data_IF_104488365081
#
_entry.id   IF_104488365081
#
_cell.length_a   1.000
_cell.length_b   1.000
_cell.length_c   1.000
_cell.angle_alpha   90.00
_cell.angle_beta   90.00
_cell.angle_gamma   90.00
#
_symmetry.space_group_name_H-M   'P 1'
#
loop_
_entity.id
_entity.type
_entity.pdbx_description
1 polymer ?
#
# COMPACT_ATOMS: atom_id res chain seq x y z
N UNK A 1 20.32 4.55 -8.53
CA UNK A 1 19.83 6.27 -8.00
C UNK A 1 19.68 6.91 -9.29
N UNK A 2 19.62 6.33 -10.33
CA UNK A 2 19.12 6.47 -11.63
C UNK A 2 17.72 6.89 -12.02
N UNK A 3 17.22 5.80 -11.40
CA UNK A 3 15.64 6.29 -11.53
C UNK A 3 15.11 7.25 -10.67
N UNK A 4 15.54 8.00 -9.37
CA UNK A 4 15.27 8.49 -8.83
C UNK A 4 14.92 10.18 -9.25
N UNK A 5 16.35 10.35 -9.98
CA UNK A 5 16.81 11.48 -10.71
C UNK A 5 15.69 11.78 -12.05
N UNK A 6 15.18 11.07 -12.63
CA UNK A 6 14.46 10.85 -13.92
C UNK A 6 13.16 10.69 -13.77
N UNK A 7 12.82 10.41 -12.51
CA UNK A 7 11.72 10.57 -11.74
C UNK A 7 11.13 12.06 -11.07
N UNK A 8 12.52 12.68 -10.66
CA UNK A 8 12.03 13.97 -10.12
C UNK A 8 12.05 14.99 -11.52
N UNK A 9 13.11 14.78 -12.81
CA UNK A 9 13.18 15.33 -13.32
C UNK A 9 11.72 15.58 -14.34
N UNK A 10 11.32 13.86 -14.44
CA UNK A 10 9.75 13.72 -15.11
C UNK A 10 9.03 14.84 -14.72
N UNK A 11 8.56 14.99 -12.89
CA UNK A 11 7.84 15.55 -12.09
C UNK A 11 8.16 17.11 -12.69
N UNK A 12 9.50 17.90 -12.65
CA UNK A 12 9.35 18.87 -12.76
C UNK A 12 9.06 19.85 -14.10
N UNK A 13 8.63 18.70 -15.19
CA UNK A 13 8.05 19.01 -16.32
C UNK A 13 6.95 18.95 -16.53
N UNK A 14 5.88 18.43 -15.40
CA UNK A 14 4.61 18.15 -15.56
C UNK A 14 4.03 19.49 -15.11
N UNK A 15 2.63 20.23 -16.07
CA UNK A 15 2.70 21.32 -16.05
C UNK A 15 0.50 21.10 -14.72
N UNK A 16 0.37 20.06 -15.35
CA UNK A 16 -0.83 18.91 -14.76
C UNK A 16 -1.05 18.01 -14.48
N UNK A 17 -0.49 18.09 -13.15
CA UNK A 17 -0.21 16.62 -12.21
C UNK A 17 -1.79 15.49 -11.93
N UNK A 18 -2.55 16.06 -11.83
CA UNK A 18 -4.12 15.24 -12.31
C UNK A 18 -4.52 14.89 -12.95
N UNK A 19 -3.85 15.59 -14.83
CA UNK A 19 -4.47 14.93 -15.96
C UNK A 19 -3.07 13.93 -16.00
N UNK A 20 -2.04 14.00 -15.86
CA UNK A 20 -0.74 12.94 -15.50
C UNK A 20 -1.32 11.82 -15.20
N UNK A 21 -1.79 11.86 -14.36
CA UNK A 21 -2.59 10.73 -12.96
C UNK A 21 -4.05 9.91 -13.90
N UNK A 22 -4.56 10.97 -14.52
CA UNK A 22 -6.07 10.78 -14.90
C UNK A 22 -6.61 9.42 -15.71
N UNK A 23 -5.77 8.83 -16.48
CA UNK A 23 -5.70 7.63 -17.50
C UNK A 23 -5.58 6.76 -16.16
N UNK A 24 -4.30 6.52 -15.16
CA UNK A 24 -4.19 5.45 -14.46
C UNK A 24 -5.30 5.28 -13.95
N UNK A 25 -6.27 6.38 -13.17
CA UNK A 25 -7.22 6.60 -12.16
C UNK A 25 -8.56 6.05 -12.78
N UNK A 26 -8.48 6.39 -14.17
CA UNK A 26 -9.66 5.54 -14.83
C UNK A 26 -9.79 4.30 -15.38
N UNK A 27 -8.66 3.65 -15.75
CA UNK A 27 -8.14 2.22 -15.87
C UNK A 27 -8.28 1.59 -14.62
N UNK A 28 -8.07 2.07 -13.74
CA UNK A 28 -8.07 1.11 -12.41
C UNK A 28 -9.71 1.13 -11.69
N UNK A 29 -10.62 2.30 -12.01
CA UNK A 29 -12.41 2.44 -11.77
C UNK A 29 -12.86 1.15 -12.67
N UNK A 30 -12.14 0.85 -14.21
CA UNK A 30 -12.63 0.21 -15.46
C UNK A 30 -12.61 -1.29 -14.65
N UNK A 31 -11.08 -1.55 -13.98
CA UNK A 31 -11.14 -2.86 -13.74
C UNK A 31 -12.33 -3.62 -12.58
N UNK A 32 -12.31 -2.14 -11.58
CA UNK A 32 -13.18 -2.44 -10.66
C UNK A 32 -15.05 -2.69 -11.13
N UNK A 33 -15.12 -1.78 -12.13
CA UNK A 33 -16.74 -1.95 -12.97
C UNK A 33 -16.69 -3.68 -13.46
N UNK A 34 -15.03 -4.07 -14.30
CA UNK A 34 -15.69 -5.56 -14.88
C UNK A 34 -15.37 -6.16 -13.24
N UNK A 35 -15.06 -5.89 -12.74
CA UNK A 35 -15.02 -6.34 -11.20
C UNK A 35 -16.14 -6.79 -10.99
N UNK A 36 -17.17 -6.20 -10.11
CA UNK A 36 -18.04 -6.05 -10.07
C UNK A 36 -19.47 -6.44 -11.29
N UNK A 37 -19.22 -6.54 -12.61
CA UNK A 37 -19.94 -6.96 -13.34
C UNK A 37 -19.68 -7.06 -14.92
N UNK A 38 -18.84 -8.65 -14.54
CA UNK A 38 -17.95 -9.18 -15.71
C UNK A 38 -18.74 -9.18 -17.13
N UNK A 39 -20.04 -9.37 -16.89
CA UNK A 39 -21.17 -9.94 -18.58
C UNK A 39 -21.70 -8.65 -18.75
N UNK A 40 -21.89 -7.45 -17.74
CA UNK A 40 -21.96 -6.03 -18.66
C UNK A 40 -23.48 -6.17 -18.43
N UNK A 41 -24.00 -6.89 -16.92
CA UNK A 41 -25.47 -6.76 -17.49
C UNK A 41 -26.57 -5.73 -16.55
N UNK A 42 -25.58 -4.95 -15.21
CA UNK A 42 -25.76 -4.20 -14.83
C UNK A 42 -26.24 -2.56 -15.58
N UNK A 43 -27.28 -2.02 -15.02
CA UNK A 43 -27.21 -0.55 -15.52
C UNK A 43 -26.19 0.38 -15.32
N UNK A 44 -25.76 1.09 -16.06
CA UNK A 44 -24.55 1.83 -15.37
C UNK A 44 -24.06 2.79 -14.22
N UNK A 45 -25.77 3.12 -13.92
CA UNK A 45 -25.17 3.81 -12.55
C UNK A 45 -24.88 2.87 -11.25
N UNK A 46 -25.54 1.57 -11.65
CA UNK A 46 -25.57 0.66 -10.84
C UNK A 46 -24.39 0.11 -10.40
N UNK A 47 -23.89 0.12 -11.78
CA UNK A 47 -22.30 -0.50 -12.11
C UNK A 47 -21.38 0.28 -10.96
N UNK A 48 -21.33 1.92 -11.70
CA UNK A 48 -20.63 2.45 -11.11
C UNK A 48 -21.10 2.80 -9.00
N UNK A 49 -21.75 2.85 -8.82
CA UNK A 49 -21.93 2.22 -7.24
C UNK A 49 -21.57 1.20 -6.88
N UNK A 50 -21.54 -0.08 -7.23
CA UNK A 50 -20.71 -0.74 -7.19
C UNK A 50 -19.10 -0.89 -7.16
N UNK A 51 -19.19 -0.53 -8.68
CA UNK A 51 -17.62 -0.31 -8.50
C UNK A 51 -17.14 1.10 -7.96
N UNK A 52 -17.60 2.05 -7.16
CA UNK A 52 -17.27 2.82 -5.96
C UNK A 52 -16.76 2.38 -4.91
N UNK A 53 -18.04 0.91 -4.18
CA UNK A 53 -17.35 -0.02 -2.89
C UNK A 53 -16.77 -1.06 -3.27
N UNK A 54 -16.40 -1.26 -4.64
CA UNK A 54 -15.53 -2.35 -4.54
C UNK A 54 -13.98 -1.76 -4.38
N UNK A 55 -14.20 -0.47 -5.15
CA UNK A 55 -12.50 0.53 -4.39
C UNK A 55 -12.52 1.05 -3.26
N UNK A 56 -13.39 1.18 -2.49
CA UNK A 56 -13.19 1.93 -0.89
C UNK A 56 -12.60 0.21 -0.47
N UNK A 57 -13.48 -1.19 -0.52
CA UNK A 57 -13.43 -2.33 -0.03
C UNK A 57 -11.89 -2.82 -0.02
N UNK A 58 -11.40 -2.12 -1.60
CA UNK A 58 -9.90 -2.93 -1.88
C UNK A 58 -8.80 -1.90 -0.91
N UNK A 59 -9.11 -0.72 -0.52
CA UNK A 59 -8.06 -0.17 -0.33
C UNK A 59 -7.86 -0.14 1.13
N UNK A 60 -9.44 0.16 2.10
CA UNK A 60 -9.63 -0.94 3.04
C UNK A 60 -8.72 -2.37 3.60
N UNK A 61 -9.00 -2.92 2.51
CA UNK A 61 -8.10 -4.42 3.04
C UNK A 61 -6.70 -4.09 2.89
N UNK A 62 -6.17 -3.13 1.92
CA UNK A 62 -4.99 -2.64 1.94
C UNK A 62 -4.15 -1.87 3.01
N UNK A 63 -5.41 -1.42 3.66
CA UNK A 63 -5.04 -0.83 5.05
C UNK A 63 -4.92 -1.28 6.24
N UNK A 64 -5.65 -2.29 6.50
CA UNK A 64 -5.74 -3.71 7.74
C UNK A 64 -4.34 -4.05 7.11
N UNK A 65 -3.92 -4.90 6.08
CA UNK A 65 -3.09 -5.50 5.91
C UNK A 65 -1.28 -4.90 6.23
N UNK A 66 -1.63 -3.44 5.93
CA UNK A 66 -0.28 -2.36 6.39
C UNK A 66 -0.28 -2.78 8.03
N UNK A 67 -1.78 -2.11 8.22
CA UNK A 67 -1.59 -2.20 10.04
C UNK A 67 -1.26 -3.78 10.05
N UNK A 68 -1.74 -4.68 10.03
CA UNK A 68 -1.11 -5.71 10.66
C UNK A 68 0.18 -5.74 10.60
N UNK A 69 0.91 -5.75 9.23
CA UNK A 69 2.51 -5.81 9.23
C UNK A 69 3.46 -5.14 10.11
N UNK A 70 2.67 -3.44 9.97
CA UNK A 70 3.20 -2.89 11.17
C UNK A 70 3.17 -3.38 12.68
N UNK A 71 2.23 -3.70 12.98
CA UNK A 71 2.42 -4.31 14.11
C UNK A 71 2.67 -5.78 14.44
N UNK A 72 2.82 -6.59 14.14
CA UNK A 72 3.91 -7.91 13.94
C UNK A 72 5.41 -7.11 13.54
N UNK A 73 5.52 -6.15 12.88
CA UNK A 73 7.05 -6.15 12.98
C UNK A 73 7.78 -5.18 14.00
N UNK A 74 6.97 -4.14 15.36
CA UNK A 74 7.21 -4.28 16.05
C UNK A 74 6.97 -5.24 17.10
N UNK A 75 6.28 -5.82 17.08
CA UNK A 75 6.48 -7.30 18.03
C UNK A 75 7.50 -7.54 17.71
N UNK A 76 8.19 -7.94 16.76
CA UNK A 76 9.50 -8.93 16.46
C UNK A 76 10.37 -7.65 16.96
N UNK A 77 10.47 -6.79 16.64
CA UNK A 77 11.48 -5.65 17.10
C UNK A 77 11.59 -5.59 18.37
N UNK A 78 10.69 -5.63 19.22
CA UNK A 78 10.74 -5.81 20.72
C UNK A 78 11.09 -7.24 21.26
N UNK A 79 10.66 -8.13 20.83
CA UNK A 79 11.42 -9.41 20.90
C UNK A 79 12.93 -9.56 20.89
N UNK A 80 13.35 -9.12 19.38
CA UNK A 80 14.66 -8.49 19.12
C UNK A 80 15.60 -7.79 20.67
N UNK A 81 14.86 -6.80 20.94
CA UNK A 81 15.43 -5.99 21.63
C UNK A 81 15.86 -6.83 23.00
N UNK A 82 14.84 -7.20 23.39
CA UNK A 82 14.59 -7.77 25.03
C UNK A 82 15.42 -9.34 24.76
N UNK A 83 15.61 -10.11 23.45
CA UNK A 83 17.10 -10.91 23.11
C UNK A 83 18.28 -10.62 23.22
N UNK A 84 18.19 -9.31 22.48
CA UNK A 84 19.67 -8.48 23.00
C UNK A 84 20.46 -8.23 24.03
N UNK A 85 18.78 -7.69 24.92
CA UNK A 85 19.71 -7.29 26.21
C UNK A 85 19.76 -8.68 27.12
N UNK A 86 18.94 -9.61 27.04
CA UNK A 86 19.39 -11.23 27.61
C UNK A 86 20.89 -11.48 27.39
N UNK A 87 20.95 -11.44 25.81
CA UNK A 87 23.02 -11.76 25.74
C UNK A 87 23.37 -10.91 26.53
N UNK A 88 23.48 -9.69 26.20
CA UNK A 88 24.22 -8.22 26.90
C UNK A 88 24.40 -8.64 28.14
N UNK A 89 23.25 -9.62 29.14
CA UNK A 89 23.42 -9.38 30.43
C UNK A 89 24.15 -11.17 30.84
N UNK A 90 23.72 -11.70 29.93
CA UNK A 90 24.99 -12.81 29.81
C UNK A 90 26.39 -13.01 29.71
N UNK A 91 26.58 -11.82 28.45
CA UNK A 91 27.80 -11.55 28.37
C UNK A 91 28.67 -11.00 29.12
N UNK A 92 28.18 -10.28 30.07
CA UNK A 92 28.68 -9.38 31.16
C UNK A 92 28.98 -9.95 32.00
N UNK A 93 28.86 -11.26 32.79
CA UNK A 93 29.68 -12.24 33.42
C UNK A 93 30.88 -12.78 33.14
N UNK A 94 31.02 -12.56 32.15
CA UNK A 94 32.67 -13.79 31.30
C UNK A 94 33.88 -12.99 31.45
N UNK A 95 33.88 -11.97 32.15
CA UNK A 95 35.55 -11.09 32.16
C UNK A 95 35.31 -10.68 33.55
N UNK A 96 35.68 -11.49 34.38
CA UNK A 96 36.31 -11.49 35.64
C UNK A 96 37.68 -12.44 36.41
#
# INVERSE_FOLDING_TARGET
MRSTIAAHESWAHTQDRSARTAPARAALMAKFERQVDPEGTLAPDERARRAEHARKAHFARLALKSARARRQSREAAALAAEADAELSALGGGAVA
#
